data_IF_968141711351
#
_entry.id   IF_968141711351
#
_cell.length_a   1.000
_cell.length_b   1.000
_cell.length_c   1.000
_cell.angle_alpha   90.00
_cell.angle_beta   90.00
_cell.angle_gamma   90.00
#
_symmetry.space_group_name_H-M   'P 1'
#
loop_
_entity.id
_entity.type
_entity.pdbx_description
1 polymer ?
#
# COMPACT_ATOMS: atom_id res chain seq x y z
N UNK A 1 3.59 9.34 7.44
CA UNK A 1 3.86 8.51 6.38
C UNK A 1 1.96 7.94 6.04
N UNK A 2 1.31 7.53 7.05
CA UNK A 2 0.06 6.98 7.08
C UNK A 2 -1.13 8.66 6.42
N UNK A 3 -1.18 9.49 7.01
CA UNK A 3 -1.39 10.40 6.29
C UNK A 3 -1.75 10.82 4.61
N UNK A 4 -0.78 10.22 4.10
CA UNK A 4 -0.15 10.31 2.23
C UNK A 4 -1.18 9.43 1.97
N UNK A 5 -1.19 7.76 2.53
CA UNK A 5 -2.32 7.02 2.10
C UNK A 5 -3.60 7.94 1.93
N UNK A 6 -4.37 8.82 3.52
CA UNK A 6 -5.37 9.21 3.39
C UNK A 6 -5.85 10.37 2.32
N UNK A 7 -4.67 11.31 1.99
CA UNK A 7 -5.02 12.71 1.27
C UNK A 7 -4.32 12.26 -0.41
N UNK A 8 -3.82 11.37 -0.59
CA UNK A 8 -3.68 10.88 -1.94
C UNK A 8 -4.43 9.71 -2.10
N UNK A 9 -4.86 8.89 -1.50
CA UNK A 9 -6.03 7.91 -1.77
C UNK A 9 -7.39 8.07 -1.55
N UNK A 10 -7.59 9.16 -1.36
CA UNK A 10 -9.05 9.82 -0.76
C UNK A 10 -9.70 8.38 -0.01
N UNK A 11 -9.26 8.01 1.20
CA UNK A 11 -9.26 6.53 1.99
C UNK A 11 -9.62 7.01 3.11
N UNK A 12 -10.36 6.90 3.83
CA UNK A 12 -10.50 7.58 5.57
C UNK A 12 -9.95 6.79 6.68
N UNK A 13 -8.72 6.96 6.87
CA UNK A 13 -8.74 5.79 7.83
C UNK A 13 -8.42 6.66 9.30
N UNK A 14 -8.82 5.74 10.58
CA UNK A 14 -8.57 5.92 11.75
C UNK A 14 -8.12 4.77 12.41
N UNK A 15 -6.46 5.44 12.86
CA UNK A 15 -6.08 4.14 13.60
C UNK A 15 -5.57 4.58 14.80
N UNK A 16 -5.62 3.43 16.16
CA UNK A 16 -5.69 3.51 17.27
C UNK A 16 -4.51 2.71 17.87
N UNK A 17 -3.67 2.86 18.65
CA UNK A 17 -2.48 1.68 18.82
C UNK A 17 -1.85 2.35 20.21
N UNK A 18 -1.69 1.56 20.98
CA UNK A 18 -1.08 1.15 22.53
C UNK A 18 0.18 0.80 21.92
N UNK A 19 1.59 1.79 22.44
CA UNK A 19 3.16 1.25 21.97
C UNK A 19 3.27 1.13 23.51
N UNK A 20 3.38 -0.58 23.71
CA UNK A 20 3.99 -0.94 24.85
C UNK A 20 5.23 -1.05 25.63
N UNK A 21 6.34 -0.64 24.54
CA UNK A 21 7.69 -0.22 24.91
C UNK A 21 8.82 0.82 23.80
N UNK A 22 9.26 1.26 24.12
CA UNK A 22 10.12 2.49 23.52
C UNK A 22 11.16 2.20 22.81
N UNK A 23 11.49 0.54 22.85
CA UNK A 23 12.93 -0.52 23.02
C UNK A 23 12.49 -1.25 21.05
N UNK A 24 11.43 -0.89 20.56
CA UNK A 24 11.50 -1.68 19.60
C UNK A 24 9.70 -1.14 18.63
N UNK A 25 10.29 -0.41 17.87
CA UNK A 25 9.13 0.01 16.93
C UNK A 25 8.66 -0.85 15.69
N UNK A 26 9.69 -2.22 15.52
CA UNK A 26 9.13 -3.19 14.56
C UNK A 26 7.52 -3.69 15.00
N UNK A 27 7.55 -4.21 15.68
CA UNK A 27 6.22 -4.63 15.81
C UNK A 27 5.38 -4.09 15.92
N UNK A 28 5.26 -2.61 16.61
CA UNK A 28 4.50 -1.62 16.37
C UNK A 28 3.71 -1.23 14.58
N UNK A 29 4.86 -1.45 14.31
CA UNK A 29 4.79 -1.09 12.59
C UNK A 29 3.96 -1.88 11.81
N UNK A 30 4.51 -3.24 12.29
CA UNK A 30 4.11 -4.70 11.47
C UNK A 30 2.91 -4.85 11.95
N UNK A 31 2.78 -4.70 13.31
CA UNK A 31 0.89 -4.85 13.44
C UNK A 31 0.14 -3.85 12.92
N UNK A 32 0.19 -2.63 12.65
CA UNK A 32 -0.51 -1.66 11.64
C UNK A 32 -0.51 -2.47 10.68
N UNK A 33 0.44 -2.54 9.74
CA UNK A 33 0.66 -3.22 8.40
C UNK A 33 -0.35 -4.47 8.46
N UNK A 34 -0.54 -4.94 9.24
CA UNK A 34 -1.18 -6.41 9.51
C UNK A 34 -2.91 -5.51 9.74
N UNK A 35 -3.22 -5.25 10.26
CA UNK A 35 -4.56 -4.34 10.80
C UNK A 35 -5.01 -3.93 9.80
N UNK A 36 -4.41 -2.64 9.18
CA UNK A 36 -4.78 -2.09 7.78
C UNK A 36 -4.81 -2.72 6.51
N UNK A 37 -4.25 -4.06 6.94
CA UNK A 37 -3.98 -5.30 5.59
C UNK A 37 -5.74 -5.96 5.77
N UNK A 38 -6.02 -6.14 6.57
CA UNK A 38 -7.45 -6.61 7.28
C UNK A 38 -8.29 -6.40 7.07
N UNK A 39 -8.27 -4.86 7.47
CA UNK A 39 -9.39 -3.73 7.30
C UNK A 39 -9.61 -3.71 5.43
N UNK A 40 -8.57 -3.28 5.02
CA UNK A 40 -8.89 -2.90 3.90
C UNK A 40 -9.50 -3.97 2.67
N UNK A 41 -9.43 -5.22 3.65
CA UNK A 41 -9.65 -7.22 2.56
C UNK A 41 -11.08 -6.67 2.90
N UNK A 42 -11.72 -6.27 4.23
CA UNK A 42 -13.16 -6.62 4.50
C UNK A 42 -13.56 -5.35 3.84
N UNK A 43 -13.09 -4.14 4.03
CA UNK A 43 -13.87 -3.36 3.36
C UNK A 43 -14.06 -3.14 1.68
N UNK A 44 -13.00 -3.65 1.13
CA UNK A 44 -13.29 -4.57 -1.00
C UNK A 44 -14.46 -5.12 -1.00
N UNK A 45 -14.69 -6.49 -0.14
CA UNK A 45 -15.52 -6.99 -0.30
C UNK A 45 -15.10 -8.02 -1.46
N UNK A 46 -16.37 -8.30 -2.58
CA UNK A 46 -16.32 -9.59 -3.24
C UNK A 46 -15.33 -8.79 -4.92
N UNK A 47 -14.53 -7.17 -4.80
CA UNK A 47 -14.07 -7.08 -5.77
C UNK A 47 -14.62 -7.06 -7.18
N UNK A 48 -16.32 -6.74 -6.90
CA UNK A 48 -16.92 -6.78 -8.07
C UNK A 48 -16.82 -5.50 -8.34
N UNK A 49 -16.67 -5.31 -10.05
CA UNK A 49 -16.07 -3.98 -11.16
C UNK A 49 -15.75 -2.94 -10.95
N UNK A 50 -14.48 -3.50 -9.89
CA UNK A 50 -13.36 -2.57 -9.89
C UNK A 50 -12.53 -2.88 -10.54
N UNK A 51 -11.81 -1.76 -10.84
CA UNK A 51 -10.27 -1.74 -12.08
C UNK A 51 -9.55 -3.14 -11.42
N UNK A 52 -9.27 -3.08 -10.49
CA UNK A 52 -8.22 -4.43 -9.88
C UNK A 52 -7.13 -4.45 -9.51
N UNK A 53 -6.35 -3.22 -10.84
CA UNK A 53 -4.76 -2.90 -10.65
C UNK A 53 -4.81 -1.68 -10.87
N UNK A 54 -3.87 -1.22 -10.24
CA UNK A 54 -3.09 0.57 -9.96
C UNK A 54 -1.79 0.53 -10.06
N UNK A 55 -1.93 1.41 -10.70
CA UNK A 55 -0.14 2.26 -11.05
C UNK A 55 -0.19 3.09 -10.94
N UNK A 56 0.80 4.07 -10.27
CA UNK A 56 1.14 5.24 -10.12
C UNK A 56 2.78 6.04 -9.94
N UNK A 57 3.38 7.11 -10.77
CA UNK A 57 4.64 7.23 -9.98
C UNK A 57 4.73 8.51 -9.33
N UNK A 58 5.43 8.92 -8.38
CA UNK A 58 5.10 9.97 -7.73
C UNK A 58 6.54 10.29 -7.01
N UNK A 59 6.66 11.83 -7.57
CA UNK A 59 8.28 12.37 -7.20
C UNK A 59 7.78 13.29 -5.87
N UNK A 60 9.09 13.40 -4.58
CA UNK A 60 9.36 13.98 -3.88
C UNK A 60 10.68 14.36 -3.97
N UNK A 61 10.87 15.72 -4.47
CA UNK A 61 12.39 16.57 -4.66
C UNK A 61 13.34 15.45 -5.60
N UNK A 62 14.04 14.91 -5.54
CA UNK A 62 15.10 14.19 -6.27
C UNK A 62 14.62 12.70 -6.04
N UNK A 63 13.53 12.34 -5.31
CA UNK A 63 13.18 10.87 -5.52
C UNK A 63 12.01 10.91 -6.32
N UNK A 64 12.03 9.14 -7.04
CA UNK A 64 10.83 8.64 -7.50
C UNK A 64 10.47 7.54 -7.27
N UNK A 65 9.54 7.50 -7.02
CA UNK A 65 8.77 6.20 -6.21
C UNK A 65 7.76 5.47 -7.34
N UNK A 66 7.45 4.34 -7.75
CA UNK A 66 6.76 3.64 -8.37
C UNK A 66 6.17 2.39 -7.70
N UNK A 67 4.59 2.71 -7.56
CA UNK A 67 3.60 1.71 -6.76
C UNK A 67 2.87 1.06 -7.87
N UNK A 68 3.06 -0.53 -7.99
CA UNK A 68 1.89 -0.91 -8.66
C UNK A 68 1.17 -2.35 -7.96
N UNK A 69 0.16 -2.35 -8.15
CA UNK A 69 -0.80 -2.95 -6.88
C UNK A 69 -1.72 -3.91 -7.89
N UNK A 70 -2.20 -5.34 -7.79
CA UNK A 70 -3.07 -6.38 -8.32
C UNK A 70 -3.83 -6.99 -7.13
N UNK A 71 -4.80 -6.15 -6.87
CA UNK A 71 -6.01 -7.03 -5.57
C UNK A 71 -6.49 -8.50 -6.65
N UNK A 72 -5.37 -9.20 -6.14
CA UNK A 72 -5.19 -10.38 -6.92
C UNK A 72 -5.85 -11.77 -6.38
N UNK A 73 -5.95 -11.74 -4.96
CA UNK A 73 -6.11 -12.55 -3.90
C UNK A 73 -4.76 -13.26 -3.63
N UNK A 74 -3.42 -12.53 -3.98
CA UNK A 74 -2.55 -13.83 -3.43
C UNK A 74 -1.31 -12.94 -3.35
N UNK A 75 -0.85 -13.17 -1.81
CA UNK A 75 0.04 -12.20 -1.16
C UNK A 75 1.43 -12.31 -2.17
N UNK A 76 2.08 -10.93 -2.57
CA UNK A 76 3.04 -11.02 -2.85
C UNK A 76 3.72 -9.63 -2.95
N UNK A 77 5.05 -9.44 -2.16
CA UNK A 77 5.82 -8.30 -2.04
C UNK A 77 7.25 -8.11 -2.51
N UNK A 78 7.32 -6.97 -3.97
CA UNK A 78 8.14 -7.05 -4.25
C UNK A 78 8.85 -5.87 -3.84
N UNK A 79 9.86 -5.52 -2.96
CA UNK A 79 9.85 -3.98 -2.98
C UNK A 79 11.14 -3.26 -2.33
N UNK A 80 12.12 -2.36 -3.40
CA UNK A 80 13.57 -2.09 -3.34
C UNK A 80 14.24 -1.61 -2.00
N UNK A 81 14.83 -1.62 -1.42
CA UNK A 81 15.25 -1.67 -0.25
C UNK A 81 15.83 0.33 -0.19
N UNK A 82 15.18 0.46 0.75
CA UNK A 82 15.36 2.06 1.33
C UNK A 82 16.21 2.52 2.33
N UNK A 83 17.04 3.16 2.87
CA UNK A 83 18.09 2.96 3.34
C UNK A 83 18.65 1.47 4.56
N UNK A 84 18.64 1.59 5.85
CA UNK A 84 19.39 0.68 6.27
C UNK A 84 18.59 -0.19 7.26
N UNK A 85 17.46 0.77 7.68
CA UNK A 85 16.43 0.33 9.09
C UNK A 85 14.78 -0.31 7.84
N UNK A 86 14.77 -1.61 7.64
CA UNK A 86 13.53 -2.36 6.99
C UNK A 86 12.40 -2.05 7.29
N UNK A 87 11.70 -1.28 8.53
CA UNK A 87 10.82 -1.52 9.05
C UNK A 87 9.45 -0.86 8.09
N UNK A 88 9.93 -0.29 6.96
CA UNK A 88 8.30 -0.19 6.22
C UNK A 88 8.06 -1.17 5.60
N UNK A 89 9.36 -2.07 5.14
CA UNK A 89 8.95 -3.54 4.35
C UNK A 89 8.28 -3.85 5.29
N UNK A 90 8.25 -4.16 6.31
CA UNK A 90 7.64 -5.13 7.32
C UNK A 90 5.99 -4.81 7.46
N UNK A 91 5.97 -3.64 7.71
CA UNK A 91 4.62 -2.20 7.02
C UNK A 91 3.88 -3.44 5.93
N UNK A 92 4.63 -2.64 4.54
CA UNK A 92 4.21 -3.65 3.47
C UNK A 92 3.86 -4.94 3.39
N UNK A 93 4.20 -5.68 4.14
CA UNK A 93 4.89 -7.34 4.19
C UNK A 93 3.32 -7.30 4.84
N UNK A 94 3.30 -7.22 6.25
CA UNK A 94 2.09 -7.03 6.94
C UNK A 94 0.49 -7.00 6.33
N UNK A 95 0.63 -6.04 5.59
CA UNK A 95 -0.68 -5.63 4.32
C UNK A 95 -0.78 -6.11 3.57
N UNK A 96 0.01 -6.74 3.08
CA UNK A 96 0.19 -7.61 1.49
C UNK A 96 -0.08 -9.61 1.59
N UNK A 97 0.20 -9.52 3.06
CA UNK A 97 -0.30 -10.69 3.30
C UNK A 97 -1.49 -10.99 4.22
N UNK A 98 -1.94 -9.94 4.54
CA UNK A 98 -3.03 -9.65 4.91
C UNK A 98 -4.59 -9.30 4.02
N UNK A 99 -3.90 -8.19 3.62
CA UNK A 99 -4.55 -7.77 2.39
C UNK A 99 -5.12 -8.59 0.84
N UNK A 100 -4.18 -9.57 0.77
CA UNK A 100 -4.07 -10.63 -0.11
C UNK A 100 -3.65 -9.77 -1.97
N UNK A 101 -2.93 -8.87 -1.34
CA UNK A 101 -3.02 -8.25 -3.14
C UNK A 101 -1.04 -8.69 -3.60
N UNK A 102 -0.77 -8.32 -4.62
CA UNK A 102 0.38 -8.53 -5.24
C UNK A 102 1.11 -7.23 -5.14
N UNK A 103 2.08 -6.62 -4.55
CA UNK A 103 2.23 -4.93 -4.48
C UNK A 103 3.77 -5.13 -5.38
N UNK A 104 4.43 -4.50 -5.88
CA UNK A 104 5.70 -4.19 -6.18
C UNK A 104 5.88 -2.15 -6.07
N UNK A 105 6.89 -2.09 -5.30
CA UNK A 105 7.53 -0.98 -4.95
C UNK A 105 8.47 -1.17 -5.22
N UNK A 106 9.07 0.13 -6.13
CA UNK A 106 10.42 0.75 -7.00
C UNK A 106 10.59 1.99 -6.59
N UNK A 107 11.92 2.33 -5.94
CA UNK A 107 12.71 3.53 -5.73
C UNK A 107 13.42 3.41 -7.24
N UNK A 108 12.65 4.28 -8.21
CA UNK A 108 13.50 4.51 -9.71
C UNK A 108 14.78 5.61 -9.40
N UNK A 109 14.61 6.29 -8.28
CA UNK A 109 15.59 7.67 -8.69
C UNK A 109 15.70 8.43 -7.01
N UNK A 110 16.58 9.05 -6.09
CA UNK A 110 16.31 9.82 -4.89
C UNK A 110 17.83 9.13 -3.92
N UNK A 111 17.71 9.59 -2.98
CA UNK A 111 19.14 9.22 -2.37
C UNK A 111 18.47 9.79 -0.45
N UNK A 112 17.82 10.59 -0.65
CA UNK A 112 17.10 11.16 0.55
C UNK A 112 15.92 10.22 1.19
N UNK A 113 16.48 9.41 2.39
CA UNK A 113 15.50 8.19 2.20
C UNK A 113 14.04 8.51 3.05
N UNK A 114 13.83 10.03 3.30
CA UNK A 114 12.58 10.47 3.73
C UNK A 114 12.05 10.93 2.62
N UNK A 115 12.55 11.25 1.87
CA UNK A 115 11.98 12.03 0.35
C UNK A 115 11.25 10.22 -0.14
N UNK A 116 12.32 9.67 -0.41
CA UNK A 116 11.74 7.63 -0.69
C UNK A 116 11.02 7.40 -0.68
N UNK A 117 10.38 7.32 1.24
CA UNK A 117 9.65 6.52 2.07
C UNK A 117 8.69 7.22 1.84
N UNK A 118 8.41 8.86 1.58
CA UNK A 118 7.39 9.68 1.50
C UNK A 118 6.28 9.88 -0.32
N UNK A 119 7.52 9.68 -0.97
CA UNK A 119 7.24 9.41 -2.11
C UNK A 119 6.23 8.12 -2.29
N UNK A 120 7.07 6.88 -1.88
CA UNK A 120 6.31 5.58 -1.68
C UNK A 120 4.68 5.55 -1.39
N UNK A 121 4.82 6.32 0.08
CA UNK A 121 3.61 6.48 0.85
C UNK A 121 2.41 7.22 -0.35
N UNK A 122 2.86 7.85 -0.83
CA UNK A 122 1.76 9.10 -1.58
C UNK A 122 1.39 7.87 -3.18
N UNK A 123 2.22 7.48 -3.57
CA UNK A 123 2.14 6.55 -4.60
C UNK A 123 1.43 5.08 -4.42
N UNK A 124 1.44 4.97 -3.51
CA UNK A 124 0.80 3.66 -2.55
C UNK A 124 -0.73 4.09 -2.31
N UNK A 125 -0.95 5.05 -2.05
CA UNK A 125 -2.47 5.69 -2.18
C UNK A 125 -2.94 6.42 -3.21
N UNK A 126 -1.83 6.36 -4.09
CA UNK A 126 -2.68 6.48 -5.64
C UNK A 126 -2.93 5.23 -5.90
N UNK A 127 -2.12 3.92 -6.03
CA UNK A 127 -2.06 2.96 -6.83
C UNK A 127 -3.45 2.21 -5.83
N UNK A 128 -3.56 2.30 -4.48
CA UNK A 128 -4.82 1.76 -3.86
C UNK A 128 -6.05 2.48 -4.54
N UNK A 129 -6.32 3.74 -4.32
CA UNK A 129 -7.50 4.48 -5.02
C UNK A 129 -7.76 3.72 -6.36
N UNK A 130 -6.74 4.22 -7.77
CA UNK A 130 -6.82 3.86 -9.12
C UNK A 130 -7.70 2.45 -8.90
N UNK A 131 -7.16 0.92 -8.04
CA UNK A 131 -7.29 -0.18 -8.20
C UNK A 131 -8.83 -0.27 -7.44
N UNK A 132 -9.10 0.24 -6.62
CA UNK A 132 -10.31 0.21 -6.09
C UNK A 132 -11.58 0.97 -6.71
N UNK A 133 -11.25 1.71 -7.92
CA UNK A 133 -11.87 2.40 -8.85
C UNK A 133 -12.83 1.61 -9.38
N UNK A 134 -14.51 2.15 -9.31
CA UNK A 134 -15.46 1.30 -10.14
C UNK A 134 -14.85 1.53 -11.42
N UNK A 135 -15.42 0.66 -12.34
CA UNK A 135 -15.02 0.71 -13.84
C UNK A 135 -16.40 0.37 -14.52
N UNK A 136 -16.81 1.24 -15.41
CA UNK A 136 -18.44 1.23 -16.24
C UNK A 136 -17.80 0.46 -16.71
N UNK A 137 -17.15 -0.21 -18.01
CA UNK A 137 -17.35 -1.48 -18.42
C UNK A 137 -16.78 -2.52 -18.21
N UNK A 138 -16.39 -2.14 -16.49
CA UNK A 138 -16.85 -4.22 -15.61
C UNK A 138 -17.68 -4.00 -14.54
N UNK A 139 -19.08 -4.09 -15.25
CA UNK A 139 -20.06 -4.13 -14.03
C UNK A 139 -20.71 -5.59 -13.81
N UNK A 140 -20.89 -5.13 -12.68
CA UNK A 140 -21.52 -6.70 -11.94
C UNK A 140 -20.60 -7.97 -12.06
N UNK A 141 -19.35 -7.82 -12.75
CA UNK A 141 -18.51 -8.99 -12.69
C UNK A 141 -17.50 -8.89 -11.94
N UNK A 142 -16.78 -9.76 -11.53
CA UNK A 142 -15.19 -10.05 -11.05
C UNK A 142 -14.52 -10.02 -12.17
N UNK A 143 -13.37 -8.89 -12.36
CA UNK A 143 -12.09 -8.55 -12.91
C UNK A 143 -10.97 -10.21 -13.00
N UNK A 144 -11.57 -11.28 -13.65
CA UNK A 144 -10.69 -12.35 -13.07
C UNK A 144 -10.94 -13.39 -14.36
N UNK A 145 -10.42 -13.60 -15.02
CA UNK A 145 -10.54 -14.74 -16.21
C UNK A 145 -10.38 -16.77 -15.47
N UNK A 146 -10.62 -16.39 -14.30
CA UNK A 146 -10.80 -17.69 -13.32
C UNK A 146 -12.06 -17.15 -12.66
#
# INVERSE_FOLDING_TARGET
MLDQITNNGQIDLTIKTNVYSHIDHHHTIEDIGIAMGKAFKKALGKKIGIKRYGCSYVPMDESLSRVVIDLSGRPSLHMTKVGKFDLFREFFKGWVNNCKSTLHIDILKGFNSHHQIESIFKSFGISIRKAITKDKRITNKLYSTK
#
